data_IF_681869191267
#
_entry.id   IF_681869191267
#
_cell.length_a   1.000
_cell.length_b   1.000
_cell.length_c   1.000
_cell.angle_alpha   90.00
_cell.angle_beta   90.00
_cell.angle_gamma   90.00
#
_symmetry.space_group_name_H-M   'P 1'
#
loop_
_entity.id
_entity.type
_entity.pdbx_description
1 polymer ?
#
# COMPACT_ATOMS: atom_id res chain seq x y z
N UNK A 1 13.52 21.78 7.42
CA UNK A 1 13.55 21.07 5.93
C UNK A 1 13.11 19.56 5.61
N UNK A 2 13.70 18.90 7.21
CA UNK A 2 13.25 17.17 7.10
C UNK A 2 11.77 17.01 6.96
N UNK A 3 10.97 17.60 8.04
CA UNK A 3 9.52 17.89 7.43
C UNK A 3 8.45 18.11 6.44
N UNK A 4 9.01 19.07 5.94
CA UNK A 4 8.66 19.57 4.26
C UNK A 4 9.07 18.38 3.41
N UNK A 5 9.77 17.89 3.19
CA UNK A 5 10.27 16.78 2.27
C UNK A 5 9.50 15.39 2.84
N UNK A 6 8.82 15.25 3.50
CA UNK A 6 8.05 13.68 4.34
C UNK A 6 6.94 14.18 4.16
N UNK A 7 6.08 15.12 3.82
CA UNK A 7 5.21 15.81 4.22
C UNK A 7 4.90 15.88 2.57
N UNK A 8 5.69 16.32 1.15
CA UNK A 8 5.57 16.10 -0.35
C UNK A 8 5.80 14.22 -0.46
N UNK A 9 6.23 13.23 0.50
CA UNK A 9 6.57 12.26 -0.06
C UNK A 9 4.88 11.59 0.23
N UNK A 10 4.63 11.79 1.42
CA UNK A 10 3.28 11.69 1.58
C UNK A 10 1.82 11.65 0.82
N UNK A 11 2.04 13.12 0.61
CA UNK A 11 1.13 13.92 -0.88
C UNK A 11 1.40 13.00 -2.07
N UNK A 12 2.77 12.18 -2.09
CA UNK A 12 2.59 11.54 -3.69
C UNK A 12 2.40 10.04 -3.42
N UNK A 13 2.65 9.44 -2.37
CA UNK A 13 2.12 8.34 -1.80
C UNK A 13 0.90 8.43 -1.94
N UNK A 14 -0.32 9.17 -1.56
CA UNK A 14 -1.77 9.27 -1.49
C UNK A 14 -2.09 9.61 -3.44
N UNK A 15 -1.23 10.24 -4.05
CA UNK A 15 -1.92 10.51 -5.42
C UNK A 15 -1.33 8.81 -6.21
N UNK A 16 -0.68 8.11 -5.59
CA UNK A 16 -0.39 6.75 -6.04
C UNK A 16 -1.29 5.68 -5.58
N UNK A 17 -2.09 5.82 -4.36
CA UNK A 17 -3.06 5.03 -3.80
C UNK A 17 -3.83 4.41 -4.33
N UNK A 18 -4.14 2.92 -5.06
CA UNK A 18 -5.23 2.75 -5.77
C UNK A 18 -6.55 3.27 -4.92
N UNK A 19 -7.84 3.60 -5.84
CA UNK A 19 -8.79 3.70 -4.90
C UNK A 19 -9.45 2.49 -5.18
N UNK A 20 -10.43 1.99 -4.29
CA UNK A 20 -11.49 1.14 -3.98
C UNK A 20 -12.14 0.97 -5.05
N UNK A 21 -12.50 1.73 -6.34
CA UNK A 21 -13.09 1.65 -7.27
C UNK A 21 -12.44 1.20 -8.74
N UNK A 22 -10.77 1.75 -8.03
CA UNK A 22 -10.15 1.14 -9.52
C UNK A 22 -9.42 -0.52 -9.56
N UNK A 23 -9.97 -0.88 -8.01
CA UNK A 23 -9.59 -1.84 -7.57
C UNK A 23 -10.48 -2.83 -7.64
N UNK A 24 -11.63 -2.36 -7.89
CA UNK A 24 -12.67 -3.25 -8.57
C UNK A 24 -12.73 -3.54 -9.72
N UNK A 25 -12.34 -2.34 -10.58
CA UNK A 25 -11.79 -2.45 -12.16
C UNK A 25 -10.49 -3.51 -12.39
N UNK A 26 -9.71 -3.27 -11.79
CA UNK A 26 -8.42 -4.45 -11.89
C UNK A 26 -9.28 -5.80 -12.00
N UNK A 27 -9.44 -6.20 -10.42
CA UNK A 27 -10.45 -7.36 -10.09
C UNK A 27 -11.13 -7.76 -10.68
N UNK A 28 -11.53 -7.09 -11.57
CA UNK A 28 -12.78 -7.60 -12.61
C UNK A 28 -12.18 -8.42 -13.86
N UNK A 29 -10.81 -7.44 -14.35
CA UNK A 29 -10.31 -7.72 -15.13
C UNK A 29 -9.63 -9.12 -15.22
N UNK A 30 -9.40 -9.18 -14.17
CA UNK A 30 -8.46 -10.62 -13.60
C UNK A 30 -9.01 -11.61 -13.28
N UNK A 31 -10.64 -11.70 -13.31
CA UNK A 31 -12.09 -12.63 -13.48
C UNK A 31 -12.62 -12.28 -11.78
N UNK A 32 -12.06 -11.72 -11.03
CA UNK A 32 -12.75 -11.70 -9.64
C UNK A 32 -13.99 -10.21 -9.19
N UNK A 33 -15.40 -10.84 -9.51
CA UNK A 33 -16.10 -9.65 -9.24
C UNK A 33 -16.29 -9.61 -7.98
N UNK A 34 -16.08 -7.96 -7.89
CA UNK A 34 -16.63 -7.78 -6.00
C UNK A 34 -16.98 -6.36 -5.90
N UNK A 35 -17.53 -5.83 -4.89
CA UNK A 35 -17.99 -4.93 -4.90
C UNK A 35 -17.04 -3.93 -3.97
N UNK A 36 -17.15 -2.29 -4.41
CA UNK A 36 -16.47 -1.54 -3.64
C UNK A 36 -16.33 -1.96 -2.31
N UNK A 37 -17.14 -1.99 -1.44
CA UNK A 37 -16.87 -2.36 0.11
C UNK A 37 -15.94 -3.43 0.00
N UNK A 38 -15.87 -4.92 -0.49
CA UNK A 38 -15.01 -6.11 -0.63
C UNK A 38 -13.72 -5.18 -1.14
N UNK A 39 -13.72 -4.26 -2.26
CA UNK A 39 -12.40 -3.97 -2.89
C UNK A 39 -11.38 -3.50 -2.06
N UNK A 40 -12.47 -2.06 -1.02
CA UNK A 40 -11.72 -1.51 0.11
C UNK A 40 -10.84 -2.57 1.31
N UNK A 41 -12.13 -3.50 1.46
CA UNK A 41 -11.15 -4.60 2.64
C UNK A 41 -10.03 -5.62 1.88
N UNK A 42 -9.30 -5.71 0.82
CA UNK A 42 -8.91 -6.51 -0.36
C UNK A 42 -7.49 -5.62 0.16
N UNK A 43 -7.84 -4.34 -0.46
CA UNK A 43 -6.56 -2.91 -0.29
C UNK A 43 -5.98 -3.02 1.03
N UNK A 44 -6.69 -2.96 2.23
CA UNK A 44 -6.59 -2.99 3.59
C UNK A 44 -6.05 -3.81 4.02
N UNK A 45 -6.48 -5.46 3.27
CA UNK A 45 -5.52 -6.32 4.00
C UNK A 45 -3.52 -6.54 3.09
N UNK A 46 -3.98 -5.89 1.82
CA UNK A 46 -2.72 -5.59 1.09
C UNK A 46 -1.42 -4.93 1.82
N UNK A 47 -2.05 -3.37 2.15
CA UNK A 47 -1.49 -2.35 2.81
C UNK A 47 -1.05 -3.21 4.23
N UNK A 48 -1.44 -4.25 5.43
CA UNK A 48 -0.76 -4.63 6.51
C UNK A 48 0.33 -5.39 5.89
N UNK A 49 0.03 -6.71 4.77
CA UNK A 49 0.80 -7.29 4.33
C UNK A 49 2.54 -6.99 4.13
N UNK A 50 1.88 -5.72 2.99
CA UNK A 50 3.15 -4.62 2.70
C UNK A 50 3.86 -4.09 3.96
N UNK A 51 3.47 -3.70 4.84
CA UNK A 51 4.09 -2.82 6.49
C UNK A 51 4.79 -4.10 6.73
N UNK A 52 4.46 -5.22 6.68
CA UNK A 52 4.69 -5.90 7.61
C UNK A 52 5.97 -6.83 6.84
N UNK A 53 6.10 -6.91 4.90
CA UNK A 53 7.21 -7.00 4.61
C UNK A 53 8.08 -6.07 4.75
N UNK A 54 8.05 -4.72 4.22
CA UNK A 54 9.02 -3.81 4.99
C UNK A 54 9.21 -3.53 5.73
N UNK A 55 8.64 -3.78 7.32
CA UNK A 55 9.39 -3.67 8.33
C UNK A 55 10.25 -5.22 8.76
N UNK A 56 10.09 -6.15 7.97
CA UNK A 56 10.66 -7.06 8.22
C UNK A 56 12.19 -6.78 7.40
N UNK A 57 11.98 -6.31 6.03
CA UNK A 57 13.40 -5.99 5.33
C UNK A 57 14.10 -4.55 6.01
N UNK A 58 13.62 -4.16 6.82
CA UNK A 58 13.75 -2.80 7.23
C UNK A 58 14.57 -3.17 8.54
N UNK A 59 14.25 -4.35 8.89
CA UNK A 59 14.99 -4.93 10.52
C UNK A 59 15.97 -6.27 9.98
N UNK A 60 16.04 -6.43 8.51
CA UNK A 60 17.42 -7.35 8.60
C UNK A 60 18.34 -6.60 7.83
N UNK A 61 18.01 -5.49 7.54
CA UNK A 61 18.73 -3.94 6.71
C UNK A 61 19.69 -3.92 8.58
N UNK A 62 18.99 -3.74 9.45
CA UNK A 62 19.80 -3.39 10.77
C UNK A 62 20.34 -4.23 11.40
N UNK A 63 20.33 -5.14 11.25
CA UNK A 63 20.66 -6.31 11.78
C UNK A 63 22.24 -6.65 11.05
N UNK A 64 21.93 -6.92 10.07
CA UNK A 64 23.57 -6.56 8.98
C UNK A 64 24.40 -5.68 9.17
N UNK A 65 24.60 -4.39 9.85
CA UNK A 65 24.70 -3.50 9.70
C UNK A 65 25.32 -2.99 11.52
N UNK A 66 25.33 -4.44 12.38
CA UNK A 66 25.80 -4.46 13.91
C UNK A 66 26.51 -5.72 13.94
#
# INVERSE_FOLDING_TARGET
>A
MLVQNMVSRMEAIEKERVSPQKAVEVLRREGLEVTESQAKKILEFLEKLANIAVNQCLKDLKDDVL
#
